data_IF_674478643163
#
_entry.id   IF_674478643163
#
_cell.length_a   1.000
_cell.length_b   1.000
_cell.length_c   1.000
_cell.angle_alpha   90.00
_cell.angle_beta   90.00
_cell.angle_gamma   90.00
#
_symmetry.space_group_name_H-M   'P 1'
#
loop_
_entity.id
_entity.type
_entity.pdbx_description
1 polymer ?
#
# COMPACT_ATOMS: atom_id res chain seq x y z
N UNK A 1 34.14 -51.49 -3.18
CA UNK A 1 35.19 -50.23 -3.58
C UNK A 1 33.75 -49.02 -4.13
N UNK A 2 33.98 -47.65 -4.37
CA UNK A 2 33.62 -46.54 -5.01
C UNK A 2 34.41 -46.59 -6.13
N UNK A 3 33.11 -46.77 -7.35
CA UNK A 3 33.63 -46.51 -8.57
C UNK A 3 34.21 -45.49 -8.99
N UNK A 4 33.68 -44.31 -8.54
CA UNK A 4 34.14 -42.98 -9.32
C UNK A 4 35.12 -42.08 -8.44
N UNK A 5 35.29 -42.84 -7.15
CA UNK A 5 36.48 -41.42 -6.03
C UNK A 5 36.14 -40.51 -5.70
N UNK A 6 34.81 -39.88 -6.08
CA UNK A 6 34.16 -38.44 -6.35
C UNK A 6 32.98 -38.68 -5.87
N UNK A 7 32.42 -37.59 -5.57
CA UNK A 7 30.27 -37.25 -5.74
C UNK A 7 30.31 -37.48 -7.11
N UNK A 8 29.02 -38.59 -7.17
CA UNK A 8 28.33 -38.60 -8.47
C UNK A 8 27.71 -37.17 -9.18
N UNK A 9 27.82 -36.77 -10.21
CA UNK A 9 27.16 -35.60 -10.61
C UNK A 9 25.61 -35.66 -10.89
N UNK A 10 24.85 -35.17 -10.66
CA UNK A 10 23.32 -34.87 -11.36
C UNK A 10 22.89 -35.78 -12.44
N UNK A 11 24.38 -35.49 -13.56
CA UNK A 11 23.64 -36.02 -14.67
C UNK A 11 24.02 -37.42 -14.72
N UNK A 12 24.90 -38.00 -13.92
CA UNK A 12 25.31 -39.10 -13.58
C UNK A 12 24.25 -40.03 -12.54
N UNK A 13 24.15 -39.78 -11.88
CA UNK A 13 23.15 -39.97 -11.32
C UNK A 13 21.47 -40.26 -12.31
N UNK A 14 21.36 -39.26 -12.42
CA UNK A 14 19.97 -39.12 -13.54
C UNK A 14 19.95 -40.65 -14.69
N UNK A 15 21.27 -40.50 -15.20
CA UNK A 15 21.50 -41.16 -16.38
C UNK A 15 21.26 -42.89 -15.43
N UNK A 16 21.82 -43.45 -14.61
CA UNK A 16 22.15 -44.59 -13.61
C UNK A 16 20.75 -44.77 -13.08
N UNK A 17 19.63 -44.01 -12.75
CA UNK A 17 18.20 -44.01 -12.32
C UNK A 17 17.17 -44.19 -13.11
N UNK A 18 17.82 -43.77 -14.66
CA UNK A 18 16.54 -43.87 -15.85
C UNK A 18 15.46 -42.82 -15.41
N UNK A 19 16.10 -41.86 -15.07
CA UNK A 19 15.08 -40.26 -14.64
C UNK A 19 15.28 -39.24 -15.30
N UNK A 20 14.69 -38.11 -15.51
CA UNK A 20 15.02 -36.76 -15.31
C UNK A 20 15.79 -35.73 -14.72
N UNK A 21 17.31 -35.05 -15.24
CA UNK A 21 18.08 -34.46 -13.97
C UNK A 21 17.25 -33.37 -13.09
N UNK A 22 15.97 -33.05 -13.79
CA UNK A 22 15.19 -32.00 -12.81
C UNK A 22 14.64 -32.81 -11.86
N UNK A 23 14.14 -34.10 -12.11
CA UNK A 23 13.53 -35.11 -11.17
C UNK A 23 14.53 -35.58 -9.75
N UNK A 24 15.70 -35.63 -10.42
CA UNK A 24 16.91 -36.00 -9.39
C UNK A 24 16.95 -34.72 -8.83
N UNK A 25 17.20 -33.51 -9.34
CA UNK A 25 17.34 -32.42 -8.48
C UNK A 25 16.32 -31.93 -7.43
N UNK A 26 15.28 -32.17 -7.81
CA UNK A 26 14.31 -31.95 -6.97
C UNK A 26 13.85 -32.83 -5.68
N UNK A 27 14.09 -34.45 -5.87
CA UNK A 27 14.08 -34.87 -4.84
C UNK A 27 15.34 -35.05 -4.03
N UNK A 28 16.74 -34.72 -4.21
CA UNK A 28 17.74 -34.09 -3.76
C UNK A 28 17.49 -32.62 -3.13
N UNK A 29 16.26 -32.19 -3.48
CA UNK A 29 16.14 -30.82 -2.60
C UNK A 29 15.35 -30.82 -1.52
N UNK A 30 14.19 -32.08 -1.85
CA UNK A 30 13.05 -32.39 -0.68
C UNK A 30 13.68 -33.17 0.14
N UNK A 31 14.70 -34.37 -0.17
CA UNK A 31 15.67 -35.06 0.78
C UNK A 31 16.05 -34.56 1.88
N UNK A 32 16.47 -33.17 1.79
CA UNK A 32 17.46 -32.43 2.66
C UNK A 32 16.71 -32.14 3.72
N UNK A 33 17.35 -32.55 4.95
CA UNK A 33 16.67 -32.42 6.26
C UNK A 33 16.58 -30.95 6.66
N UNK A 34 14.86 -30.42 7.08
CA UNK A 34 14.57 -29.37 7.11
C UNK A 34 15.62 -28.74 8.34
N UNK A 35 16.14 -27.55 8.72
CA UNK A 35 17.09 -26.86 9.36
C UNK A 35 15.85 -26.20 10.38
N UNK A 36 16.34 -26.59 11.86
CA UNK A 36 15.84 -25.91 13.17
C UNK A 36 15.95 -24.31 12.43
N UNK A 37 14.69 -23.60 13.15
CA UNK A 37 14.48 -22.05 12.93
C UNK A 37 14.94 -21.62 14.59
N UNK A 38 15.22 -22.24 15.20
CA UNK A 38 15.91 -21.93 16.59
C UNK A 38 17.68 -22.11 16.72
N UNK A 39 18.24 -23.06 15.52
CA UNK A 39 19.88 -23.11 15.34
C UNK A 39 20.57 -21.41 15.54
N UNK A 40 21.87 -21.29 16.25
CA UNK A 40 22.37 -20.24 16.43
C UNK A 40 22.95 -20.06 14.61
N UNK A 41 22.97 -18.77 14.74
CA UNK A 41 23.84 -18.21 13.14
C UNK A 41 25.33 -18.41 13.70
N UNK A 42 26.32 -19.08 13.01
CA UNK A 42 27.73 -19.28 13.00
C UNK A 42 28.55 -17.58 12.95
N UNK A 43 29.13 -17.40 14.13
CA UNK A 43 30.24 -15.76 14.13
C UNK A 43 29.36 -14.91 14.53
N UNK A 44 27.51 -14.98 15.42
CA UNK A 44 27.30 -13.76 15.79
C UNK A 44 26.28 -14.09 16.89
N UNK A 45 26.91 -13.63 17.95
CA UNK A 45 26.27 -14.20 19.49
C UNK A 45 24.51 -13.47 19.28
N UNK A 46 23.70 -14.57 20.08
CA UNK A 46 22.37 -14.57 20.13
C UNK A 46 21.52 -14.26 19.42
N UNK A 47 22.15 -14.77 17.84
CA UNK A 47 21.63 -14.57 16.40
C UNK A 47 20.63 -15.98 16.27
N UNK A 48 19.82 -16.38 15.88
CA UNK A 48 18.94 -17.21 15.99
C UNK A 48 18.89 -17.05 13.82
N UNK A 49 18.84 -18.54 12.72
CA UNK A 49 18.06 -18.92 12.02
C UNK A 49 17.36 -17.72 11.72
N UNK A 50 16.25 -17.95 12.75
CA UNK A 50 15.08 -17.53 12.72
C UNK A 50 14.96 -15.89 12.03
N UNK A 51 16.22 -14.90 13.14
CA UNK A 51 15.61 -14.30 12.96
C UNK A 51 16.41 -12.96 11.78
N UNK A 52 17.60 -13.91 10.69
CA UNK A 52 17.91 -13.88 9.52
C UNK A 52 16.63 -13.96 8.48
N UNK A 53 15.32 -14.46 9.01
CA UNK A 53 14.41 -14.55 8.14
C UNK A 53 13.21 -13.49 8.01
N UNK A 54 13.42 -12.70 6.80
CA UNK A 54 12.54 -11.42 7.09
C UNK A 54 11.08 -11.74 7.15
N UNK A 55 10.05 -10.86 7.83
CA UNK A 55 9.07 -11.28 7.57
C UNK A 55 8.33 -10.48 6.46
N UNK A 56 8.18 -11.13 5.02
CA UNK A 56 7.76 -10.48 3.94
C UNK A 56 6.40 -9.93 4.15
N UNK A 57 5.81 -10.57 4.65
CA UNK A 57 4.10 -10.57 4.93
C UNK A 57 3.75 -8.77 5.68
N UNK A 58 4.95 -8.43 6.29
CA UNK A 58 4.34 -7.21 7.34
C UNK A 58 5.24 -5.96 6.69
N UNK A 59 4.79 -5.09 5.91
CA UNK A 59 5.79 -4.01 5.40
C UNK A 59 5.44 -2.83 6.66
N UNK A 60 5.74 -3.16 7.62
CA UNK A 60 5.52 -1.89 8.92
C UNK A 60 5.75 -0.47 8.50
N UNK A 61 6.69 -0.19 7.85
CA UNK A 61 7.17 1.29 7.48
C UNK A 61 5.74 1.97 6.57
N UNK A 62 5.46 1.12 5.53
CA UNK A 62 3.96 1.29 4.15
C UNK A 62 2.93 1.04 5.42
N UNK A 63 2.78 0.05 6.57
CA UNK A 63 1.53 0.25 7.04
C UNK A 63 1.68 1.65 7.84
N UNK A 64 2.48 1.93 8.72
CA UNK A 64 2.25 2.80 9.77
C UNK A 64 2.44 4.54 8.50
N UNK A 65 2.95 4.26 7.23
CA UNK A 65 2.72 5.88 6.38
C UNK A 65 1.24 5.47 5.79
N UNK A 66 0.21 4.48 5.87
CA UNK A 66 -0.62 4.65 5.21
C UNK A 66 -1.81 4.87 6.54
N UNK A 67 -1.34 4.05 7.57
CA UNK A 67 -2.10 4.91 8.85
C UNK A 67 -2.20 6.41 8.70
N UNK A 68 -1.37 6.59 8.70
CA UNK A 68 -1.29 8.18 8.83
C UNK A 68 -1.95 9.05 8.01
N UNK A 69 -1.49 8.75 6.62
CA UNK A 69 -2.24 9.23 5.57
C UNK A 69 -3.85 9.07 5.45
N UNK A 70 -4.30 7.99 6.49
CA UNK A 70 -5.58 8.05 6.40
C UNK A 70 -6.12 8.78 7.57
N UNK A 71 -5.78 8.62 8.42
CA UNK A 71 -6.43 9.57 9.48
C UNK A 71 -5.99 11.09 9.21
N UNK A 72 -5.06 11.50 8.30
CA UNK A 72 -4.68 12.67 7.47
C UNK A 72 -6.29 13.25 6.92
N UNK A 73 -6.42 12.34 6.02
CA UNK A 73 -7.27 12.52 4.95
C UNK A 73 -8.76 12.84 5.74
N UNK A 74 -9.21 11.93 6.71
CA UNK A 74 -10.35 12.12 7.50
C UNK A 74 -10.62 13.14 8.20
N UNK A 75 -9.29 13.99 8.69
CA UNK A 75 -9.30 14.76 9.20
C UNK A 75 -10.09 16.43 8.04
N UNK A 76 -8.86 16.09 6.94
CA UNK A 76 -8.93 17.36 5.77
C UNK A 76 -10.62 17.30 5.38
N UNK A 77 -10.71 15.89 5.03
CA UNK A 77 -12.26 15.86 5.16
C UNK A 77 -13.38 15.82 5.80
N UNK A 78 -13.39 15.76 6.84
CA UNK A 78 -14.03 16.37 8.13
C UNK A 78 -14.27 17.53 8.23
N UNK A 79 -13.03 18.25 7.90
CA UNK A 79 -12.93 19.90 8.35
C UNK A 79 -13.89 20.52 6.66
N UNK A 80 -13.84 20.01 5.43
CA UNK A 80 -14.18 20.61 4.61
C UNK A 80 -16.16 20.23 4.55
N UNK A 81 -16.30 19.40 4.97
CA UNK A 81 -17.67 18.49 5.82
C UNK A 81 -18.07 19.42 6.65
N UNK A 82 -17.40 20.06 7.63
CA UNK A 82 -18.06 20.73 8.58
C UNK A 82 -18.29 22.36 8.17
N UNK A 83 -17.64 22.78 6.82
CA UNK A 83 -18.09 23.73 5.56
C UNK A 83 -19.61 24.02 5.81
N UNK A 84 -20.13 22.53 5.14
CA UNK A 84 -21.62 22.22 4.37
C UNK A 84 -22.75 22.92 5.28
N UNK A 85 -23.70 23.14 5.13
CA UNK A 85 -24.88 23.42 5.69
C UNK A 85 -25.51 22.22 6.15
N UNK A 86 -25.70 22.58 7.80
CA UNK A 86 -25.75 21.48 8.14
C UNK A 86 -26.81 20.02 7.97
N UNK A 87 -27.43 20.59 7.05
CA UNK A 87 -28.77 19.75 6.36
C UNK A 87 -27.66 19.00 5.44
N UNK A 88 -27.00 19.34 4.71
CA UNK A 88 -26.17 18.25 3.76
C UNK A 88 -24.89 17.69 4.27
N UNK A 89 -24.23 18.33 5.45
CA UNK A 89 -23.34 17.63 6.14
C UNK A 89 -23.82 16.30 6.94
N UNK A 90 -25.31 16.34 7.54
CA UNK A 90 -25.87 15.22 8.11
C UNK A 90 -26.14 14.20 7.55
N UNK A 91 -26.81 14.29 6.09
CA UNK A 91 -26.94 13.46 5.22
C UNK A 91 -25.85 12.73 4.11
N UNK A 92 -24.60 13.65 4.05
CA UNK A 92 -23.27 13.20 3.85
C UNK A 92 -22.29 12.22 4.90
N UNK A 93 -22.81 12.35 6.44
CA UNK A 93 -22.16 11.69 7.46
C UNK A 93 -23.32 10.53 7.34
N UNK A 94 -24.20 10.40 7.52
CA UNK A 94 -25.38 9.19 7.54
C UNK A 94 -24.70 8.55 6.09
N UNK A 95 -24.80 8.71 5.02
CA UNK A 95 -24.34 8.04 3.94
C UNK A 95 -22.77 7.20 3.61
N UNK A 96 -21.84 8.13 4.43
CA UNK A 96 -20.67 7.97 3.97
C UNK A 96 -20.23 7.27 5.49
N UNK A 97 -19.92 7.73 6.22
CA UNK A 97 -19.43 7.27 7.47
C UNK A 97 -20.53 5.99 8.38
N UNK A 98 -21.64 6.35 8.62
CA UNK A 98 -22.79 5.50 9.09
C UNK A 98 -23.07 3.97 7.87
N UNK A 99 -22.53 4.67 6.42
CA UNK A 99 -22.65 3.60 5.36
C UNK A 99 -24.64 3.53 5.47
N UNK A 100 -25.69 3.68 5.52
CA UNK A 100 -26.74 3.28 5.44
C UNK A 100 -27.29 4.02 4.16
N UNK A 101 -28.31 2.99 4.07
CA UNK A 101 -28.96 3.02 2.60
C UNK A 101 -29.99 4.53 2.23
N UNK A 102 -29.87 5.03 1.63
CA UNK A 102 -30.93 6.55 1.16
C UNK A 102 -32.80 6.02 1.59
N UNK A 103 -32.94 5.03 1.72
CA UNK A 103 -34.24 4.60 2.87
C UNK A 103 -34.23 5.29 3.94
N UNK A 104 -33.33 4.50 4.74
CA UNK A 104 -33.00 4.34 6.30
C UNK A 104 -32.74 6.02 6.74
N UNK A 105 -31.82 6.84 5.46
CA UNK A 105 -31.51 7.98 5.51
C UNK A 105 -32.71 8.90 5.93
N UNK A 106 -33.99 8.43 4.29
CA UNK A 106 -35.12 9.11 4.53
C UNK A 106 -36.19 9.09 5.16
N UNK A 107 -36.05 7.71 5.99
CA UNK A 107 -37.36 7.56 7.20
C UNK A 107 -36.41 8.16 9.07
N UNK A 108 -34.91 7.91 8.86
CA UNK A 108 -34.72 9.40 10.20
C UNK A 108 -34.80 11.07 10.20
N UNK A 109 -34.99 11.29 8.58
CA UNK A 109 -34.84 12.74 8.57
C UNK A 109 -36.66 13.09 8.56
N UNK A 110 -37.34 12.51 8.42
CA UNK A 110 -38.88 11.79 7.63
C UNK A 110 -38.95 12.92 6.50
N UNK A 111 -38.25 12.50 5.60
CA UNK A 111 -37.96 12.98 4.18
C UNK A 111 -37.98 12.08 2.76
N UNK A 112 -38.34 12.88 1.99
CA UNK A 112 -38.38 11.47 0.63
C UNK A 112 -36.61 10.80 0.53
N UNK A 113 -36.96 10.27 -0.01
CA UNK A 113 -35.39 9.73 -0.31
C UNK A 113 -34.62 10.37 -1.65
N UNK A 114 -35.83 10.57 -2.87
CA UNK A 114 -35.16 11.63 -3.72
C UNK A 114 -34.74 13.34 -2.98
N UNK A 115 -35.09 13.92 -2.50
CA UNK A 115 -34.75 14.88 -1.21
C UNK A 115 -33.43 14.33 -0.57
N UNK A 116 -33.00 12.95 -0.13
CA UNK A 116 -32.06 12.64 0.38
C UNK A 116 -30.81 12.77 -0.75
N UNK A 117 -30.94 11.85 -2.06
CA UNK A 117 -30.15 12.12 -3.65
C UNK A 117 -29.92 13.32 -3.58
N UNK A 118 -30.85 14.61 -3.60
CA UNK A 118 -30.73 15.97 -4.10
C UNK A 118 -29.83 16.44 -3.40
N UNK A 119 -29.99 16.65 -1.93
CA UNK A 119 -29.11 16.93 -0.99
C UNK A 119 -27.62 16.27 -1.09
N UNK A 120 -27.79 15.39 -0.91
CA UNK A 120 -26.02 14.67 -1.01
C UNK A 120 -25.50 15.31 -2.54
N UNK A 121 -26.55 15.37 -3.89
CA UNK A 121 -25.63 15.59 -4.74
C UNK A 121 -25.10 16.88 -4.91
N UNK A 122 -26.10 18.10 -3.86
CA UNK A 122 -25.68 19.37 -3.70
C UNK A 122 -24.60 19.36 -2.58
N UNK A 123 -24.76 18.58 -1.52
CA UNK A 123 -23.17 18.26 -1.07
C UNK A 123 -21.80 18.29 -1.52
N UNK A 124 -21.87 17.61 -2.29
CA UNK A 124 -21.25 16.69 -3.16
C UNK A 124 -20.67 18.03 -4.16
N UNK A 125 -21.60 18.79 -4.53
CA UNK A 125 -20.97 19.69 -5.84
C UNK A 125 -19.98 20.55 -4.58
N UNK A 126 -20.56 20.98 -3.59
CA UNK A 126 -20.20 21.74 -2.94
C UNK A 126 -18.59 21.57 -2.73
N UNK A 127 -17.98 20.43 -2.03
CA UNK A 127 -17.17 19.66 -2.09
C UNK A 127 -16.30 19.70 -3.42
N UNK A 128 -16.68 19.64 -4.28
CA UNK A 128 -15.94 19.35 -5.55
C UNK A 128 -15.70 21.02 -6.31
N UNK A 129 -16.55 22.31 -5.74
CA UNK A 129 -16.14 23.76 -5.76
C UNK A 129 -14.66 23.61 -6.28
N UNK A 130 -13.77 24.23 -6.82
CA UNK A 130 -12.50 24.48 -6.44
C UNK A 130 -11.80 24.86 -5.94
N UNK A 131 -12.64 25.65 -4.85
CA UNK A 131 -12.00 26.57 -3.73
C UNK A 131 -11.72 25.51 -2.44
N UNK A 132 -12.88 24.29 -2.38
CA UNK A 132 -12.59 23.70 -1.23
C UNK A 132 -12.02 22.36 -2.06
N UNK A 133 -11.98 21.82 -3.54
CA UNK A 133 -11.35 21.08 -4.44
C UNK A 133 -9.84 20.76 -3.88
N UNK A 134 -9.38 22.09 -5.01
CA UNK A 134 -7.87 22.70 -5.00
C UNK A 134 -7.24 21.99 -3.10
N UNK A 135 -7.90 22.98 -2.22
CA UNK A 135 -6.87 23.08 -0.62
C UNK A 135 -7.32 21.38 -0.26
N UNK A 136 -8.45 20.64 -0.32
CA UNK A 136 -8.40 19.09 0.24
C UNK A 136 -7.13 18.53 -1.12
N UNK A 137 -7.21 19.06 -2.41
CA UNK A 137 -6.24 18.00 -3.26
C UNK A 137 -4.38 18.89 -3.10
N UNK A 138 -4.08 20.06 -2.84
CA UNK A 138 -3.19 20.50 -2.77
C UNK A 138 -2.44 20.23 -0.77
N UNK A 139 -3.27 20.10 0.06
CA UNK A 139 -2.88 19.78 1.10
C UNK A 139 -2.28 18.09 1.10
N UNK A 140 -3.43 17.24 0.20
CA UNK A 140 -2.99 15.32 -0.20
C UNK A 140 -1.84 15.64 -1.00
N UNK A 141 -1.63 16.51 -2.16
CA UNK A 141 -0.25 16.27 -2.94
C UNK A 141 0.84 16.99 -1.90
N UNK A 142 0.70 18.18 -1.18
CA UNK A 142 2.37 18.14 -0.34
C UNK A 142 2.78 17.25 0.84
N UNK A 143 1.99 16.86 1.49
CA UNK A 143 1.94 15.63 2.36
C UNK A 143 2.54 13.87 1.71
N UNK A 144 1.97 13.96 0.64
CA UNK A 144 2.23 12.31 0.03
C UNK A 144 4.12 12.87 -0.97
N UNK A 145 3.95 14.08 -0.86
CA UNK A 145 5.43 14.38 -1.28
C UNK A 145 6.60 15.20 -0.24
N UNK A 146 5.82 14.84 1.15
CA UNK A 146 7.22 15.66 2.31
C UNK A 146 7.95 15.59 1.98
N UNK A 147 9.07 16.40 2.07
CA UNK A 147 10.53 16.18 1.09
C UNK A 147 11.32 15.24 2.67
N UNK A 148 11.25 15.23 3.75
CA UNK A 148 11.21 14.16 4.58
C UNK A 148 10.88 12.86 4.52
N UNK A 149 10.37 12.12 3.87
CA UNK A 149 10.25 10.79 3.36
C UNK A 149 11.50 10.00 3.17
N UNK A 150 12.00 9.13 4.35
CA UNK A 150 13.42 9.11 4.41
C UNK A 150 13.92 7.79 3.31
N UNK A 151 14.90 8.61 2.20
CA UNK A 151 15.64 7.99 1.38
C UNK A 151 17.36 8.23 1.91
N UNK A 152 17.71 7.47 2.47
CA UNK A 152 19.42 7.06 3.03
C UNK A 152 20.08 7.32 1.81
N UNK A 153 21.63 7.09 1.88
CA UNK A 153 22.40 7.58 0.91
C UNK A 153 22.60 6.52 0.08
N UNK A 154 22.26 5.48 0.25
CA UNK A 154 22.35 3.33 -0.54
C UNK A 154 21.03 4.01 -1.26
N UNK A 155 20.03 4.54 -1.18
CA UNK A 155 18.81 4.91 -2.86
C UNK A 155 19.41 5.54 -3.90
N UNK A 156 20.40 6.67 -3.28
CA UNK A 156 21.00 8.05 -4.19
C UNK A 156 22.00 7.25 -5.34
N UNK A 157 22.90 5.79 -4.85
CA UNK A 157 23.30 5.70 -5.56
C UNK A 157 23.40 4.56 -6.72
N UNK A 158 22.08 4.10 -6.67
CA UNK A 158 21.07 3.12 -6.92
C UNK A 158 20.38 3.98 -8.13
N UNK A 159 19.96 5.33 -7.83
CA UNK A 159 18.59 5.75 -8.83
C UNK A 159 19.69 6.91 -9.35
N UNK A 160 20.05 7.88 -8.62
CA UNK A 160 21.07 8.67 -9.29
C UNK A 160 20.36 10.07 -8.98
N UNK A 161 19.23 10.05 -8.39
CA UNK A 161 18.55 11.47 -8.22
C UNK A 161 18.22 11.40 -6.93
N UNK A 162 18.77 13.32 -6.01
CA UNK A 162 18.31 13.67 -4.96
C UNK A 162 17.29 13.47 -4.51
N UNK A 163 17.10 13.11 -2.77
CA UNK A 163 15.81 13.10 -2.22
C UNK A 163 14.89 14.05 -2.42
N UNK A 164 15.11 15.66 -3.25
CA UNK A 164 14.54 17.19 -3.58
C UNK A 164 14.08 16.82 -4.82
N UNK A 165 14.97 16.15 -5.98
CA UNK A 165 14.50 16.02 -6.94
C UNK A 165 13.28 14.95 -7.69
N UNK A 166 13.76 13.89 -6.43
CA UNK A 166 12.14 12.77 -6.80
C UNK A 166 11.09 13.29 -6.19
N UNK A 167 11.42 13.77 -5.28
CA UNK A 167 9.90 14.60 -4.42
C UNK A 167 9.33 15.61 -5.33
N UNK A 168 9.96 16.58 -6.13
CA UNK A 168 9.87 17.39 -7.37
C UNK A 168 9.16 17.23 -8.20
N UNK A 169 9.24 16.07 -8.93
CA UNK A 169 9.21 14.76 -10.09
C UNK A 169 8.08 14.00 -9.44
N UNK A 170 7.71 13.42 -8.61
CA UNK A 170 6.55 12.52 -8.16
C UNK A 170 5.30 13.81 -8.01
N UNK A 171 5.77 15.68 -7.55
CA UNK A 171 4.77 15.98 -7.13
C UNK A 171 4.24 16.78 -8.51
N UNK A 172 4.63 16.76 -9.61
CA UNK A 172 4.88 17.45 -10.63
C UNK A 172 4.05 16.09 -11.23
N UNK A 173 3.95 14.81 -11.25
CA UNK A 173 3.70 13.70 -12.10
C UNK A 173 2.34 13.96 -11.67
N UNK A 174 1.93 13.83 -9.67
CA UNK A 174 0.77 14.00 -9.74
C UNK A 174 -0.35 15.03 -9.65
N UNK A 175 0.28 16.44 -9.90
CA UNK A 175 -0.22 17.55 -10.44
C UNK A 175 -1.06 17.10 -11.80
N UNK A 176 -0.40 16.59 -12.64
CA UNK A 176 -0.34 16.63 -14.06
C UNK A 176 -1.66 15.42 -14.44
N UNK A 177 -1.93 14.30 -13.64
CA UNK A 177 -2.57 13.44 -13.19
C UNK A 177 -4.11 14.00 -12.94
N UNK A 178 -3.56 15.02 -11.74
CA UNK A 178 -4.55 16.21 -11.22
C UNK A 178 -5.60 16.84 -12.58
N UNK A 179 -4.91 17.50 -13.19
CA UNK A 179 -5.32 18.39 -14.56
C UNK A 179 -6.05 17.39 -15.65
N UNK A 180 -5.25 15.98 -15.86
CA UNK A 180 -5.48 15.10 -16.63
C UNK A 180 -7.03 14.46 -16.51
N UNK A 181 -7.47 14.59 -14.88
CA UNK A 181 -8.74 14.06 -14.47
C UNK A 181 -9.99 15.18 -14.90
N UNK A 182 -9.29 16.20 -15.09
CA UNK A 182 -10.43 17.43 -15.07
C UNK A 182 -10.84 17.47 -16.54
N UNK A 183 -9.52 17.70 -17.63
CA UNK A 183 -9.95 17.77 -18.72
C UNK A 183 -10.75 16.32 -19.26
N UNK A 184 -11.25 15.63 -18.35
CA UNK A 184 -12.11 14.50 -19.14
C UNK A 184 -13.30 14.24 -18.68
N UNK A 185 -13.90 15.24 -18.79
CA UNK A 185 -15.40 15.33 -17.87
C UNK A 185 -15.71 16.22 -17.34
#
# INVERSE_FOLDING_TARGET
MQSLGRYPTYTELALNMSMDVKTVNYILNVAKPIKSIYEDVKGVDNLTVGDTIADNRIDFENDIAAADERRYISQVVGEAINELPEEEKEVIRMSYLEGLPYTAIAQKVDKSVEWVRQLKRKGLRKLRHPRISRRLLDEDIDRRTSFYNHRGVSKFNTTWTSSTEQTVLQREYLKKQLENSKSGG
#
